data_IF_304702073335
#
_entry.id   IF_304702073335
#
_cell.length_a   1.000
_cell.length_b   1.000
_cell.length_c   1.000
_cell.angle_alpha   90.00
_cell.angle_beta   90.00
_cell.angle_gamma   90.00
#
_symmetry.space_group_name_H-M   'P 1'
#
loop_
_entity.id
_entity.type
_entity.pdbx_description
1 polymer ?
#
# COMPACT_ATOMS: atom_id res chain seq x y z
N UNK A 1 11.35 -0.29 1.12
CA UNK A 1 10.85 -0.34 2.13
C UNK A 1 11.52 -1.88 2.75
N UNK A 2 12.04 -2.60 3.99
CA UNK A 2 12.11 -3.76 4.29
C UNK A 2 10.96 -4.11 4.80
N UNK A 3 10.59 -5.80 4.72
CA UNK A 3 9.91 -6.43 5.46
C UNK A 3 10.50 -7.19 6.29
N UNK A 4 9.75 -7.54 7.51
CA UNK A 4 10.15 -8.31 8.55
C UNK A 4 10.36 -9.96 8.12
N UNK A 5 10.10 -10.18 6.90
CA UNK A 5 10.22 -11.39 6.08
C UNK A 5 12.10 -11.24 5.46
N UNK A 6 12.57 -10.24 5.81
CA UNK A 6 13.45 -10.03 4.94
C UNK A 6 13.68 -9.53 3.48
N UNK A 7 12.30 -9.47 2.74
CA UNK A 7 12.06 -8.44 1.80
C UNK A 7 12.32 -7.70 1.36
N UNK A 8 12.41 -6.82 0.11
CA UNK A 8 13.15 -5.53 -0.04
C UNK A 8 12.46 -5.29 -1.06
N UNK A 9 11.24 -4.01 -1.45
CA UNK A 9 10.83 -3.22 -2.33
C UNK A 9 10.12 -2.23 -2.30
N UNK A 10 9.89 -2.12 -3.85
CA UNK A 10 9.37 -0.46 -3.82
C UNK A 10 7.64 -0.83 -4.20
N UNK A 11 6.65 -0.04 -3.19
CA UNK A 11 5.47 0.31 -3.60
C UNK A 11 5.21 1.23 -4.20
N UNK A 12 4.38 1.21 -5.64
CA UNK A 12 4.39 2.29 -6.00
C UNK A 12 2.42 2.53 -5.90
N UNK A 13 2.24 3.82 -5.14
CA UNK A 13 0.97 4.59 -4.62
C UNK A 13 0.68 5.38 -5.94
N UNK A 14 1.41 5.55 -6.75
CA UNK A 14 0.76 6.57 -7.93
C UNK A 14 -0.92 6.41 -8.27
N UNK A 15 -0.75 5.17 -8.79
CA UNK A 15 -2.28 4.84 -8.82
C UNK A 15 -3.15 4.93 -7.74
N UNK A 16 -2.75 4.20 -6.63
CA UNK A 16 -3.34 4.27 -5.15
C UNK A 16 -3.80 5.55 -4.88
N UNK A 17 -3.24 6.89 -4.92
CA UNK A 17 -3.36 8.13 -4.60
C UNK A 17 -4.43 9.10 -5.87
N UNK A 18 -3.95 8.69 -7.36
CA UNK A 18 -3.94 9.88 -8.27
C UNK A 18 -5.59 8.92 -8.89
N UNK A 19 -6.04 8.14 -8.70
CA UNK A 19 -6.94 6.74 -9.06
C UNK A 19 -8.47 6.53 -8.24
N UNK A 20 -7.78 6.78 -6.85
CA UNK A 20 -8.83 6.70 -5.87
C UNK A 20 -10.14 7.92 -5.95
N UNK A 21 -11.15 7.85 -5.90
CA UNK A 21 -12.02 8.60 -6.03
C UNK A 21 -12.36 9.28 -4.28
N UNK A 22 -12.22 8.94 -3.61
CA UNK A 22 -12.19 9.02 -2.27
C UNK A 22 -11.39 10.21 -1.67
N UNK A 23 -11.76 11.91 -1.08
CA UNK A 23 -11.22 12.51 -0.65
C UNK A 23 -10.04 12.78 0.01
N UNK A 24 -10.13 11.10 0.99
CA UNK A 24 -8.98 11.38 1.52
C UNK A 24 -7.31 10.93 1.11
N UNK A 25 -7.43 10.69 -0.09
CA UNK A 25 -6.12 10.32 -1.21
C UNK A 25 -5.88 11.49 -1.92
N UNK A 26 -6.58 12.62 -1.59
CA UNK A 26 -6.98 13.64 -2.96
C UNK A 26 -5.74 14.62 -2.07
N UNK A 27 -5.53 14.23 -1.07
CA UNK A 27 -4.44 15.37 0.20
C UNK A 27 -3.37 14.98 -0.51
N UNK A 28 -3.17 13.40 -0.87
CA UNK A 28 -1.38 13.17 -0.62
C UNK A 28 -1.48 13.60 -2.38
N UNK A 29 -1.58 14.14 -2.86
CA UNK A 29 -1.35 14.52 -4.52
C UNK A 29 0.02 15.52 -4.00
N UNK A 30 -0.32 16.50 -2.45
CA UNK A 30 0.40 17.77 -2.68
C UNK A 30 1.87 16.99 -1.87
N UNK A 31 3.23 16.77 -2.34
CA UNK A 31 4.54 16.13 -1.98
C UNK A 31 4.60 16.60 -0.41
N UNK A 32 4.52 17.44 -0.09
CA UNK A 32 5.01 17.80 1.58
C UNK A 32 3.69 16.71 2.56
N UNK A 33 2.50 16.82 2.05
CA UNK A 33 1.54 15.66 2.83
C UNK A 33 1.67 14.03 2.84
N UNK A 34 2.19 13.30 1.04
CA UNK A 34 2.82 12.59 0.55
C UNK A 34 3.97 11.99 1.51
N UNK A 35 4.85 13.16 1.58
CA UNK A 35 6.44 12.49 2.61
C UNK A 35 6.15 12.57 4.09
N UNK A 36 5.22 13.20 4.40
CA UNK A 36 4.87 13.29 5.79
C UNK A 36 4.09 12.15 6.57
N UNK A 37 4.61 10.97 5.96
CA UNK A 37 3.91 9.64 6.90
C UNK A 37 4.49 9.41 8.25
N UNK A 38 4.33 8.43 8.71
CA UNK A 38 4.66 7.08 10.11
C UNK A 38 4.80 5.80 9.73
N UNK A 39 5.31 5.10 10.09
CA UNK A 39 4.84 3.52 10.59
C UNK A 39 4.41 3.56 11.94
N UNK A 40 3.07 2.96 12.18
CA UNK A 40 2.68 2.58 13.14
C UNK A 40 1.72 1.52 13.34
N UNK A 41 2.09 0.55 13.87
CA UNK A 41 1.18 -1.04 13.68
C UNK A 41 1.42 -1.80 12.51
N UNK A 42 2.09 -1.84 12.31
CA UNK A 42 2.15 -2.21 10.90
C UNK A 42 1.95 -1.58 9.36
N UNK A 43 1.62 -0.24 9.70
CA UNK A 43 0.94 0.67 8.56
C UNK A 43 1.63 1.78 8.23
N UNK A 44 1.69 2.34 7.17
CA UNK A 44 2.22 3.84 7.27
C UNK A 44 1.00 4.58 7.37
N UNK A 45 0.53 5.91 8.02
CA UNK A 45 -0.02 6.55 8.52
C UNK A 45 0.61 8.13 8.00
N UNK A 46 -0.86 8.43 7.70
CA UNK A 46 -0.71 10.08 7.35
C UNK A 46 -1.27 10.87 8.43
N UNK A 47 -1.35 12.27 8.50
CA UNK A 47 -2.00 13.14 9.40
C UNK A 47 -2.97 13.54 9.30
N UNK A 48 -4.00 13.04 8.33
CA UNK A 48 -5.36 12.86 7.78
C UNK A 48 -5.65 11.80 8.11
N UNK A 49 -5.26 11.00 8.80
CA UNK A 49 -6.09 9.57 9.32
C UNK A 49 -5.87 8.92 8.31
N UNK A 50 -5.33 8.50 6.84
CA UNK A 50 -5.17 8.14 6.24
C UNK A 50 -4.31 6.90 6.18
N UNK A 51 -4.43 5.45 6.65
CA UNK A 51 -3.44 4.17 6.71
C UNK A 51 -3.34 3.59 5.55
N UNK A 52 -2.24 2.96 5.42
CA UNK A 52 -2.14 2.09 4.54
C UNK A 52 -1.41 0.71 5.08
N UNK A 53 -2.21 -0.22 5.35
CA UNK A 53 -1.57 -1.80 5.65
C UNK A 53 -0.35 -2.10 4.83
N UNK A 54 0.68 -3.06 5.89
CA UNK A 54 1.89 -3.01 5.09
C UNK A 54 1.51 -4.58 4.37
N UNK A 55 0.59 -5.27 4.39
CA UNK A 55 0.14 -6.27 3.24
C UNK A 55 -0.44 -5.47 2.36
N UNK A 56 -1.12 -4.63 2.10
CA UNK A 56 -1.47 -3.92 1.04
C UNK A 56 -0.16 -3.24 0.05
N UNK A 57 0.64 -2.92 0.92
CA UNK A 57 2.21 -2.08 0.80
C UNK A 57 2.86 -3.56 0.03
N UNK A 58 3.28 -4.57 0.83
CA UNK A 58 3.72 -5.99 0.76
C UNK A 58 3.39 -6.49 -1.03
N UNK A 59 1.74 -6.45 -1.17
CA UNK A 59 1.56 -6.60 -3.00
C UNK A 59 1.64 -5.72 -3.29
N UNK A 60 1.34 -4.33 -3.23
CA UNK A 60 1.93 -3.41 -4.87
C UNK A 60 3.37 -3.30 -4.75
N UNK A 61 4.22 -3.70 -3.81
CA UNK A 61 6.04 -4.37 -4.12
C UNK A 61 6.14 -5.37 -4.74
N UNK A 62 5.27 -6.39 -4.39
CA UNK A 62 5.57 -7.96 -5.54
C UNK A 62 4.35 -8.95 -5.98
N UNK A 63 3.25 -8.31 -6.41
CA UNK A 63 2.27 -8.49 -7.24
C UNK A 63 2.59 -9.37 -8.21
N UNK A 64 3.60 -9.04 -9.36
CA UNK A 64 4.16 -9.86 -10.44
C UNK A 64 4.95 -10.93 -9.79
N UNK A 65 4.99 -11.06 -8.46
CA UNK A 65 6.10 -12.35 -8.37
C UNK A 65 5.12 -13.38 -8.17
N UNK A 66 5.68 -14.82 -8.77
CA UNK A 66 4.74 -16.29 -8.38
C UNK A 66 4.82 -16.85 -7.03
N UNK A 67 5.81 -16.57 -6.40
CA UNK A 67 5.97 -16.99 -4.99
C UNK A 67 4.80 -16.53 -4.10
N UNK A 68 4.61 -15.53 -4.16
CA UNK A 68 3.32 -14.63 -3.46
C UNK A 68 1.97 -14.87 -3.74
N UNK A 69 1.39 -15.36 -4.94
CA UNK A 69 0.62 -15.03 -5.65
C UNK A 69 -0.66 -16.08 -4.80
N UNK A 70 -0.39 -17.36 -4.22
CA UNK A 70 -1.22 -18.00 -3.07
C UNK A 70 -1.75 -16.76 -2.20
N UNK A 71 -0.77 -15.99 -1.34
CA UNK A 71 -0.78 -15.08 -0.17
C UNK A 71 -1.51 -14.10 -0.90
N UNK A 72 -1.41 -13.58 -2.09
CA UNK A 72 -2.33 -12.19 -2.17
C UNK A 72 -3.67 -12.83 -2.78
N UNK A 73 -3.73 -14.22 -2.84
CA UNK A 73 -5.36 -14.48 -3.16
C UNK A 73 -5.74 -14.96 -1.29
N UNK A 74 -5.18 -15.53 -0.44
CA UNK A 74 -5.95 -16.04 0.43
C UNK A 74 -6.02 -13.92 1.83
N UNK A 75 -5.27 -13.05 0.65
CA UNK A 75 -5.81 -11.57 1.63
C UNK A 75 -6.68 -11.10 0.31
N UNK A 76 -7.53 -11.69 -0.22
CA UNK A 76 -8.26 -10.90 -1.18
C UNK A 76 -7.85 -9.93 -2.33
N UNK A 77 -6.79 -9.91 -2.42
CA UNK A 77 -6.32 -8.72 -3.76
C UNK A 77 -6.12 -9.60 -5.33
N UNK A 78 -6.23 -10.90 -5.38
CA UNK A 78 -6.41 -11.24 -6.83
C UNK A 78 -7.75 -11.98 -6.85
N UNK A 79 -8.30 -11.96 -5.92
CA UNK A 79 -9.79 -12.71 -6.53
C UNK A 79 -10.78 -11.39 -6.58
N UNK A 80 -11.31 -10.65 -8.05
CA UNK A 80 -12.56 -10.30 -8.51
C UNK A 80 -13.56 -11.23 -8.27
N UNK A 81 -14.55 -11.14 -7.80
CA UNK A 81 -15.61 -10.78 -7.69
C UNK A 81 -17.15 -10.12 -6.80
N UNK A 82 -16.84 -8.80 -7.58
CA UNK A 82 -18.03 -8.03 -6.73
C UNK A 82 -18.68 -7.53 -8.43
#
# INVERSE_FOLDING_TARGET
MIFNNGQQGVADLKETIFNDPRPIFGQLKDLGRFKNFKVVHSAIVWPNDLDLACEYLFYLAFKERPEFQKQFKSWGYLDGVV
#
